data_IF_311544721836
#
_entry.id   IF_311544721836
#
_cell.length_a   1.000
_cell.length_b   1.000
_cell.length_c   1.000
_cell.angle_alpha   90.00
_cell.angle_beta   90.00
_cell.angle_gamma   90.00
#
_symmetry.space_group_name_H-M   'P 1'
#
loop_
_entity.id
_entity.type
_entity.pdbx_description
1 polymer ?
#
# COMPACT_ATOMS: atom_id res chain seq x y z
N UNK A 1 -4.80 -5.31 -17.95
CA UNK A 1 -5.23 -5.71 -19.21
C UNK A 1 -5.95 -4.94 -19.85
N UNK A 2 -4.92 -4.74 -21.24
CA UNK A 2 -6.02 -3.96 -21.85
C UNK A 2 -6.93 -4.25 -22.50
N UNK A 3 -8.33 -3.45 -22.92
CA UNK A 3 -9.89 -4.58 -23.47
C UNK A 3 -9.33 -5.46 -25.18
N UNK A 4 -8.57 -4.73 -25.35
CA UNK A 4 -8.05 -5.72 -26.46
C UNK A 4 -7.34 -6.33 -26.32
N UNK A 5 -6.77 -7.15 -25.45
CA UNK A 5 -6.10 -8.36 -25.18
C UNK A 5 -7.74 -9.29 -24.78
N UNK A 6 -8.60 -8.96 -23.99
CA UNK A 6 -9.52 -9.80 -23.16
C UNK A 6 -9.94 -9.68 -24.51
N UNK A 7 -10.68 -9.21 -25.95
CA UNK A 7 -11.24 -9.44 -26.97
C UNK A 7 -10.45 -11.29 -27.74
N UNK A 8 -9.28 -10.76 -27.20
CA UNK A 8 -8.49 -12.28 -28.16
C UNK A 8 -8.41 -13.78 -27.12
N UNK A 9 -8.60 -13.65 -25.91
CA UNK A 9 -8.50 -14.77 -25.35
C UNK A 9 -9.82 -16.08 -25.92
N UNK A 10 -9.25 -16.71 -25.69
CA UNK A 10 -10.23 -18.23 -25.80
C UNK A 10 -11.69 -17.88 -24.57
N UNK A 11 -12.57 -18.46 -24.39
CA UNK A 11 -13.24 -18.57 -23.22
C UNK A 11 -13.03 -19.42 -22.18
N UNK A 12 -12.06 -20.95 -22.22
CA UNK A 12 -11.31 -21.05 -21.16
C UNK A 12 -10.23 -19.96 -20.49
N UNK A 13 -9.59 -18.91 -21.15
CA UNK A 13 -9.05 -18.63 -20.58
C UNK A 13 -9.72 -17.55 -19.74
N UNK A 14 -10.60 -16.92 -19.77
CA UNK A 14 -11.93 -15.76 -19.43
C UNK A 14 -11.83 -16.64 -18.28
N UNK A 15 -12.87 -17.96 -18.49
CA UNK A 15 -13.44 -18.39 -17.42
C UNK A 15 -11.80 -18.51 -15.96
N UNK A 16 -10.89 -19.23 -16.41
CA UNK A 16 -9.74 -19.12 -15.44
C UNK A 16 -9.51 -17.78 -14.93
N UNK A 17 -9.23 -16.86 -15.49
CA UNK A 17 -8.79 -15.17 -15.02
C UNK A 17 -10.45 -15.12 -14.15
N UNK A 18 -11.42 -15.35 -14.56
CA UNK A 18 -12.93 -14.75 -13.58
C UNK A 18 -12.89 -16.34 -12.80
N UNK A 19 -12.78 -17.12 -12.61
CA UNK A 19 -12.14 -18.04 -11.48
C UNK A 19 -11.44 -17.27 -10.45
N UNK A 20 -10.06 -17.16 -10.79
CA UNK A 20 -8.90 -16.35 -10.01
C UNK A 20 -9.46 -15.42 -9.67
N UNK A 21 -10.48 -14.13 -9.79
CA UNK A 21 -10.67 -12.80 -9.19
C UNK A 21 -12.04 -13.38 -7.97
N UNK A 22 -12.81 -14.71 -8.39
CA UNK A 22 -13.43 -14.97 -7.77
C UNK A 22 -13.08 -15.43 -6.16
N UNK A 23 -12.07 -16.30 -6.30
CA UNK A 23 -11.53 -17.08 -5.57
C UNK A 23 -10.22 -15.68 -4.74
N UNK A 24 -9.81 -15.07 -5.33
CA UNK A 24 -9.13 -13.96 -4.88
C UNK A 24 -9.82 -12.77 -4.16
N UNK A 25 -11.75 -12.81 -4.10
CA UNK A 25 -12.28 -12.27 -3.71
C UNK A 25 -11.98 -10.34 -4.14
N UNK A 26 -11.52 -10.54 -5.69
CA UNK A 26 -11.23 -9.00 -5.89
C UNK A 26 -12.17 -8.19 -6.28
N UNK A 27 -12.17 -7.16 -5.48
CA UNK A 27 -13.32 -5.72 -5.49
C UNK A 27 -13.35 -5.12 -6.92
N UNK A 28 -11.92 -5.14 -7.29
CA UNK A 28 -12.14 -4.12 -8.85
C UNK A 28 -10.96 -2.86 -8.77
N UNK A 29 -11.64 -1.92 -8.99
CA UNK A 29 -11.25 -0.74 -8.65
C UNK A 29 -11.14 0.18 -7.35
N UNK A 30 -9.88 0.66 -6.29
CA UNK A 30 -10.54 1.02 -5.40
C UNK A 30 -11.37 2.64 -5.18
N UNK A 31 -11.87 3.07 -6.18
CA UNK A 31 -12.65 4.61 -6.62
C UNK A 31 -13.95 3.74 -6.83
N UNK A 32 -14.42 2.23 -7.05
CA UNK A 32 -15.58 1.47 -7.34
C UNK A 32 -16.35 1.01 -6.26
N UNK A 33 -15.44 0.39 -5.07
CA UNK A 33 -15.96 0.10 -3.91
C UNK A 33 -16.25 0.85 -2.54
N UNK A 34 -17.19 0.12 -1.76
CA UNK A 34 -17.54 0.34 -0.62
C UNK A 34 -17.02 0.54 0.39
N UNK A 35 -16.71 1.16 1.80
CA UNK A 35 -15.99 0.52 2.78
C UNK A 35 -16.73 -0.61 3.58
N UNK A 36 -17.83 -0.83 3.43
CA UNK A 36 -18.63 -2.35 3.46
C UNK A 36 -18.09 -3.25 3.51
N UNK A 37 -17.59 -3.33 1.68
CA UNK A 37 -17.34 -4.58 1.17
C UNK A 37 -15.95 -5.05 1.43
N UNK A 38 -14.96 -4.02 2.28
CA UNK A 38 -13.74 -4.56 3.32
C UNK A 38 -14.04 -5.77 3.98
N UNK A 39 -15.66 -5.93 4.40
CA UNK A 39 -15.48 -6.95 4.89
C UNK A 39 -15.10 -7.23 6.37
N UNK A 40 -15.19 -6.57 7.13
CA UNK A 40 -14.23 -6.41 8.74
C UNK A 40 -15.56 -6.47 9.64
N UNK A 41 -15.62 -7.50 10.02
CA UNK A 41 -16.36 -7.93 10.73
C UNK A 41 -15.39 -9.25 11.55
N UNK A 42 -16.18 -9.08 13.51
CA UNK A 42 -15.57 -10.52 14.44
C UNK A 42 -13.99 -9.81 14.73
N UNK A 43 -14.07 -8.15 15.03
CA UNK A 43 -12.47 -7.72 15.28
C UNK A 43 -12.37 -8.40 16.57
N UNK A 44 -13.34 -8.79 17.52
CA UNK A 44 -12.57 -9.73 18.35
C UNK A 44 -11.81 -10.95 18.22
N UNK A 45 -12.17 -11.49 17.37
CA UNK A 45 -11.67 -13.04 17.13
C UNK A 45 -10.28 -12.69 16.04
N UNK A 46 -10.57 -11.65 15.26
CA UNK A 46 -9.78 -11.61 14.01
C UNK A 46 -8.94 -10.46 14.15
N UNK A 47 -7.84 -10.09 13.65
CA UNK A 47 -6.98 -8.86 13.19
C UNK A 47 -6.91 -8.71 11.70
N UNK A 48 -7.28 -7.56 11.37
CA UNK A 48 -7.42 -7.11 10.36
C UNK A 48 -5.79 -5.90 9.97
N UNK A 49 -5.86 -6.49 8.65
CA UNK A 49 -4.24 -5.56 8.41
C UNK A 49 -4.60 -5.21 6.91
N UNK A 50 -5.30 -4.12 6.29
CA UNK A 50 -5.19 -3.27 5.28
C UNK A 50 -3.93 -2.59 4.87
N UNK A 51 -3.20 -3.33 4.07
CA UNK A 51 -2.28 -3.04 3.29
C UNK A 51 -2.42 -2.26 2.44
N UNK A 52 -1.31 -0.97 1.54
CA UNK A 52 -2.03 -0.26 0.57
C UNK A 52 -0.99 0.60 -0.24
N UNK A 53 -0.99 0.87 -1.13
CA UNK A 53 0.62 1.68 -1.60
C UNK A 53 -0.46 2.29 -3.30
N UNK A 54 -0.05 3.94 -2.85
CA UNK A 54 -0.98 4.27 -4.46
C UNK A 54 0.80 4.65 -5.26
N UNK A 55 -0.31 5.29 -6.45
CA UNK A 55 1.21 5.19 -7.20
C UNK A 55 1.95 6.43 -7.13
N UNK A 56 3.58 6.35 -7.26
CA UNK A 56 4.46 7.37 -7.04
C UNK A 56 4.59 7.89 -8.30
N UNK A 57 3.96 7.74 -9.36
CA UNK A 57 4.41 8.62 -11.02
C UNK A 57 4.35 9.68 -10.42
N UNK A 58 3.28 10.56 -9.40
CA UNK A 58 3.51 12.09 -9.38
C UNK A 58 4.35 12.50 -8.29
N UNK A 59 5.06 11.82 -7.46
CA UNK A 59 5.53 11.74 -5.94
C UNK A 59 7.01 11.48 -6.66
N UNK A 60 7.56 10.75 -7.29
CA UNK A 60 9.32 10.08 -8.06
C UNK A 60 9.60 11.16 -8.49
N UNK A 61 11.11 11.65 -8.61
CA UNK A 61 11.79 12.21 -9.31
C UNK A 61 11.94 12.06 -10.97
N UNK A 62 11.55 10.64 -10.90
CA UNK A 62 11.35 10.37 -12.21
C UNK A 62 10.08 11.24 -13.18
N UNK A 63 8.70 11.71 -12.23
CA UNK A 63 7.76 11.40 -12.85
C UNK A 63 7.57 12.68 -13.02
N UNK A 64 6.49 13.54 -12.94
CA UNK A 64 5.91 14.86 -13.27
C UNK A 64 5.72 15.85 -12.02
N UNK A 65 5.96 15.25 -10.82
CA UNK A 65 6.02 15.23 -9.41
C UNK A 65 4.36 16.49 -9.28
N UNK A 66 3.59 16.22 -10.14
CA UNK A 66 2.22 16.67 -9.02
C UNK A 66 1.90 16.67 -8.19
N UNK A 67 2.43 15.95 -6.99
CA UNK A 67 2.05 15.84 -5.59
C UNK A 67 0.78 14.68 -5.85
N UNK A 68 0.48 14.53 -4.51
CA UNK A 68 -0.74 14.06 -4.34
C UNK A 68 -2.20 14.61 -2.98
N UNK A 69 -2.32 16.08 -3.74
CA UNK A 69 -2.97 16.67 -3.25
C UNK A 69 -4.49 16.36 -3.22
N UNK A 70 -5.20 16.06 -2.33
CA UNK A 70 -6.31 15.47 -2.26
C UNK A 70 -7.24 16.60 -3.27
N UNK A 71 -8.12 15.89 -4.19
CA UNK A 71 -8.97 16.57 -5.44
C UNK A 71 -8.14 17.06 -6.35
N UNK A 72 -6.99 16.84 -6.84
CA UNK A 72 -5.73 17.20 -7.57
C UNK A 72 -6.13 15.95 -9.01
N UNK A 73 -6.99 15.21 -8.63
CA UNK A 73 -6.79 14.24 -9.82
C UNK A 73 -5.49 13.13 -10.29
N UNK A 74 -4.87 13.63 -9.59
CA UNK A 74 -3.44 12.97 -10.08
C UNK A 74 -3.96 11.36 -9.48
N UNK A 75 -2.80 10.59 -10.00
CA UNK A 75 -2.87 9.02 -9.49
C UNK A 75 -2.05 8.61 -7.98
N UNK A 76 -1.24 9.58 -7.64
CA UNK A 76 -0.86 9.68 -6.20
C UNK A 76 -2.06 10.03 -5.26
N UNK A 77 -2.88 10.70 -5.95
CA UNK A 77 -4.38 11.51 -5.15
C UNK A 77 -4.93 9.94 -4.87
N UNK A 78 -4.52 8.56 -5.40
CA UNK A 78 -5.50 7.59 -5.07
C UNK A 78 -5.78 7.42 -3.52
N UNK A 79 -4.26 7.95 -3.07
CA UNK A 79 -4.15 7.82 -1.31
C UNK A 79 -5.63 8.12 -0.50
N UNK A 80 -6.48 8.72 -1.13
CA UNK A 80 -7.23 9.77 -0.66
C UNK A 80 -8.74 8.90 -1.04
N UNK A 81 -8.56 7.82 -1.55
CA UNK A 81 -9.24 6.83 -1.91
C UNK A 81 -9.58 5.82 -0.38
N UNK A 82 -8.34 5.50 0.35
CA UNK A 82 -8.57 5.07 1.09
C UNK A 82 -9.00 5.68 2.54
N UNK A 83 -8.97 6.71 2.17
CA UNK A 83 -9.59 7.85 3.25
C UNK A 83 -10.93 7.47 3.34
N UNK A 84 -11.69 7.85 1.90
CA UNK A 84 -12.94 7.67 2.03
C UNK A 84 -13.41 6.49 2.20
N UNK A 85 -12.49 5.30 2.09
CA UNK A 85 -13.11 3.68 2.93
C UNK A 85 -13.52 3.84 3.92
N UNK A 86 -11.78 4.30 4.57
CA UNK A 86 -12.11 4.29 6.43
C UNK A 86 -12.98 5.33 6.93
N UNK A 87 -13.18 6.56 5.86
CA UNK A 87 -14.90 7.26 6.67
C UNK A 87 -15.66 6.86 6.58
N UNK A 88 -16.32 5.79 5.34
CA UNK A 88 -17.49 5.35 5.35
C UNK A 88 -18.14 4.19 6.47
N UNK A 89 -16.41 3.45 6.77
CA UNK A 89 -16.36 2.72 7.65
C UNK A 89 -17.15 3.14 9.43
N UNK A 90 -16.24 4.00 9.16
CA UNK A 90 -16.64 5.16 10.77
C UNK A 90 -18.34 5.38 10.76
N UNK A 91 -18.43 6.15 9.62
CA UNK A 91 -19.77 6.64 9.86
C UNK A 91 -21.05 5.61 9.31
N UNK A 92 -20.72 4.73 8.76
CA UNK A 92 -21.46 3.53 8.92
C UNK A 92 -21.88 2.76 10.46
N UNK A 93 -20.83 3.43 11.35
CA UNK A 93 -20.61 2.81 12.84
C UNK A 93 -20.01 0.60 12.50
N UNK A 94 -19.41 1.03 11.10
CA UNK A 94 -18.48 -0.40 11.23
C UNK A 94 -16.78 -0.50 11.44
N UNK A 95 -16.52 -1.71 12.22
CA UNK A 95 -15.05 -1.99 12.26
C UNK A 95 -14.01 -0.99 11.68
N UNK A 96 -13.33 -1.16 12.10
CA UNK A 96 -12.39 -0.22 11.40
C UNK A 96 -10.85 -1.75 11.05
N UNK A 97 -10.02 -1.51 10.67
CA UNK A 97 -8.93 -2.42 10.13
C UNK A 97 -7.91 -1.72 11.50
N UNK A 98 -7.20 -2.96 12.46
CA UNK A 98 -6.50 -3.24 13.44
C UNK A 98 -5.22 -1.88 13.13
N UNK A 99 -5.15 -2.61 11.87
CA UNK A 99 -3.65 -2.45 11.34
C UNK A 99 -3.61 -1.92 10.05
N UNK A 100 -2.88 -0.69 9.31
CA UNK A 100 -2.87 -0.12 8.51
C UNK A 100 -1.48 -0.02 7.90
N UNK A 101 -1.01 -0.98 6.78
CA UNK A 101 0.57 -0.79 6.88
C UNK A 101 0.40 0.04 5.09
N UNK A 102 1.25 1.04 5.27
CA UNK A 102 1.71 1.86 3.56
C UNK A 102 2.83 1.71 3.68
N UNK A 103 3.42 1.42 2.16
CA UNK A 103 4.51 0.93 1.59
C UNK A 103 4.33 2.57 0.36
N UNK A 104 5.02 3.11 0.38
CA UNK A 104 5.53 4.20 -0.80
C UNK A 104 7.30 4.35 -0.86
N UNK A 105 7.23 5.59 -1.97
CA UNK A 105 8.60 6.35 -2.19
C UNK A 105 9.03 7.07 -1.37
N UNK A 106 10.01 7.43 -0.81
CA UNK A 106 10.55 8.81 -0.09
C UNK A 106 9.67 9.65 -0.17
N UNK A 107 10.08 9.95 -1.60
CA UNK A 107 9.62 11.58 -1.94
C UNK A 107 8.01 11.46 -0.99
N UNK A 108 7.24 10.35 -0.50
CA UNK A 108 5.98 10.61 0.15
C UNK A 108 6.14 11.42 1.16
N UNK A 109 6.72 11.85 1.97
CA UNK A 109 7.46 12.66 3.22
C UNK A 109 8.64 14.11 2.45
N UNK A 110 8.85 13.82 1.36
CA UNK A 110 9.86 14.66 0.86
C UNK A 110 9.24 16.59 0.95
N UNK A 111 9.92 17.26 1.09
CA UNK A 111 9.36 19.02 1.02
C UNK A 111 8.18 19.14 0.73
N UNK A 112 7.65 18.73 -0.55
CA UNK A 112 6.70 19.04 -1.80
C UNK A 112 5.52 18.37 -1.07
N UNK A 113 5.77 17.06 -0.58
CA UNK A 113 4.36 16.65 -0.42
C UNK A 113 4.11 16.41 1.49
N UNK A 114 4.75 16.80 1.91
CA UNK A 114 4.89 16.60 3.87
C UNK A 114 3.99 17.31 4.23
N UNK A 115 3.39 17.83 3.55
CA UNK A 115 2.12 19.14 3.56
C UNK A 115 0.64 17.74 3.61
N UNK A 116 0.79 17.22 3.09
CA UNK A 116 -0.26 16.57 2.53
C UNK A 116 -0.32 14.77 3.17
N UNK A 117 0.99 14.73 3.52
CA UNK A 117 1.19 13.19 4.26
C UNK A 117 0.67 13.87 5.77
N UNK A 118 1.20 14.85 6.35
CA UNK A 118 0.63 15.48 7.71
C UNK A 118 -0.94 15.59 7.69
N UNK A 119 -1.86 15.40 6.70
CA UNK A 119 -3.35 15.67 6.85
C UNK A 119 -3.30 14.22 6.49
N UNK A 120 -2.60 13.32 5.88
CA UNK A 120 -3.13 11.79 5.84
C UNK A 120 -2.94 11.53 7.55
N UNK A 121 -1.46 12.01 8.24
CA UNK A 121 -1.34 11.21 9.19
C UNK A 121 -2.38 11.89 10.44
N UNK A 122 -2.80 13.25 10.75
CA UNK A 122 -3.72 13.39 11.01
C UNK A 122 -5.04 13.61 10.82
N UNK A 123 -5.38 12.53 9.79
CA UNK A 123 -6.51 12.35 9.56
C UNK A 123 -7.00 10.62 10.53
N UNK A 124 -5.92 10.04 10.02
CA UNK A 124 -5.54 8.39 10.92
C UNK A 124 -6.20 8.33 12.63
N UNK A 125 -4.83 10.17 12.92
CA UNK A 125 -4.94 10.21 14.36
C UNK A 125 -6.38 10.54 14.79
N UNK A 126 -7.41 10.45 14.17
CA UNK A 126 -8.19 11.87 14.43
C UNK A 126 -9.74 10.56 14.45
N UNK A 127 -9.03 9.12 13.46
CA UNK A 127 -10.15 8.12 13.68
C UNK A 127 -9.66 7.26 14.92
N UNK A 128 -8.43 7.19 15.98
CA UNK A 128 -8.14 6.98 16.70
C UNK A 128 -6.68 5.62 16.38
N UNK A 129 -6.12 6.16 15.44
CA UNK A 129 -4.62 5.65 14.96
C UNK A 129 -3.54 5.91 15.76
N UNK A 130 -2.52 4.96 16.15
CA UNK A 130 -1.14 5.89 16.55
C UNK A 130 -0.27 5.19 15.39
N UNK A 131 0.76 6.46 14.60
CA UNK A 131 1.04 6.13 13.73
C UNK A 131 2.76 6.36 14.10
N UNK A 132 3.63 5.50 12.88
CA UNK A 132 4.72 5.22 12.28
C UNK A 132 5.59 5.44 11.26
N UNK A 133 6.19 6.01 10.86
CA UNK A 133 6.36 5.66 9.55
C UNK A 133 8.49 5.96 10.02
N UNK A 134 8.59 5.46 8.91
CA UNK A 134 10.23 5.54 8.53
C UNK A 134 10.95 5.36 7.06
N UNK A 135 11.86 5.89 6.29
CA UNK A 135 12.61 5.24 5.03
C UNK A 135 13.39 3.99 5.71
N UNK A 136 13.42 3.09 4.85
CA UNK A 136 14.14 1.85 5.26
C UNK A 136 14.12 1.36 4.12
N UNK A 137 15.75 0.87 3.98
CA UNK A 137 16.02 0.67 2.60
C UNK A 137 16.50 -0.95 2.62
N UNK A 138 16.02 -1.79 1.57
CA UNK A 138 16.30 -3.02 1.88
C UNK A 138 17.21 -3.87 1.75
N UNK A 139 18.97 -3.28 1.77
CA UNK A 139 19.94 -3.07 1.63
C UNK A 139 20.67 -3.64 3.12
N UNK A 140 19.82 -2.94 3.61
CA UNK A 140 20.17 -2.52 5.32
C UNK A 140 19.60 -3.94 6.08
N UNK A 141 18.81 -4.33 5.22
CA UNK A 141 17.70 -5.62 5.95
C UNK A 141 18.16 -6.88 5.33
N UNK A 142 19.48 -7.56 4.48
CA UNK A 142 20.11 -8.41 4.57
C UNK A 142 19.53 -8.72 2.58
N UNK A 143 18.76 -7.96 2.12
CA UNK A 143 18.70 -7.93 0.61
C UNK A 143 19.53 -7.23 -0.42
N UNK A 144 19.98 -7.95 -1.66
CA UNK A 144 20.92 -7.52 -2.40
C UNK A 144 20.50 -6.70 -3.28
N UNK A 145 19.72 -5.52 -2.50
CA UNK A 145 19.03 -4.35 -3.51
C UNK A 145 18.90 -3.16 -2.98
N UNK A 146 19.54 -1.83 -3.34
CA UNK A 146 19.69 -0.67 -3.06
C UNK A 146 18.13 0.27 -3.13
N UNK A 147 17.58 -0.31 -2.23
CA UNK A 147 15.93 -0.14 -2.75
C UNK A 147 15.11 0.89 -1.22
N UNK A 148 15.45 2.35 -1.43
CA UNK A 148 14.82 2.94 -0.14
C UNK A 148 13.23 3.03 -0.42
N UNK A 149 12.24 2.78 0.73
CA UNK A 149 11.30 2.94 0.49
C UNK A 149 10.60 3.71 1.91
N UNK A 150 9.23 4.32 1.99
CA UNK A 150 8.59 5.07 3.81
C UNK A 150 8.04 3.87 3.40
N UNK A 151 7.64 3.37 4.40
CA UNK A 151 7.04 2.58 5.31
C UNK A 151 6.14 3.54 6.12
N UNK A 152 4.89 2.97 6.43
CA UNK A 152 4.28 3.59 7.73
C UNK A 152 3.60 2.48 8.32
N UNK A 153 3.13 2.30 9.62
CA UNK A 153 2.02 1.35 9.79
C UNK A 153 1.42 2.48 10.90
N UNK A 154 -0.09 2.12 10.81
CA UNK A 154 -1.29 2.47 12.44
C UNK A 154 -1.62 1.89 13.07
N UNK A 155 -1.90 1.73 13.67
CA UNK A 155 -1.93 0.92 14.60
C UNK A 155 -3.75 1.58 15.87
N UNK A 156 -4.46 1.20 15.15
CA UNK A 156 -5.85 1.27 15.84
C UNK A 156 -5.65 1.17 17.37
N UNK A 157 -5.46 2.64 18.31
CA UNK A 157 -5.42 2.81 20.00
C UNK A 157 -4.19 3.15 20.00
N UNK A 158 -3.87 2.80 21.14
CA UNK A 158 -2.47 2.98 21.92
C UNK A 158 -1.39 2.08 21.48
N UNK A 159 -0.61 2.04 20.78
CA UNK A 159 0.44 0.60 20.12
C UNK A 159 2.05 1.98 20.82
N UNK A 160 3.09 0.36 21.53
CA UNK A 160 4.36 1.13 21.15
C UNK A 160 5.05 0.57 19.93
N UNK A 161 5.40 0.81 18.66
CA UNK A 161 5.99 -0.03 17.75
C UNK A 161 7.38 0.79 17.45
N UNK A 162 8.32 -0.24 17.02
CA UNK A 162 9.48 0.20 16.66
C UNK A 162 10.07 -0.42 15.50
N UNK A 163 10.22 0.10 14.45
CA UNK A 163 10.98 -1.01 13.27
C UNK A 163 12.24 -1.36 14.14
N UNK A 164 12.65 -2.89 12.95
CA UNK A 164 13.61 -3.47 12.87
C UNK A 164 14.72 -2.83 13.13
N UNK A 165 15.73 -3.47 13.39
CA UNK A 165 16.99 -2.81 13.78
C UNK A 165 17.52 -3.70 12.34
N UNK A 166 18.44 -2.35 12.00
CA UNK A 166 19.06 -2.63 10.32
C UNK A 166 20.34 -3.84 10.82
N UNK A 167 20.75 -4.50 9.69
CA UNK A 167 21.36 -5.63 9.54
C UNK A 167 22.31 -5.62 8.34
N UNK A 168 23.96 -5.83 8.81
CA UNK A 168 25.21 -5.72 7.54
C UNK A 168 24.94 -6.46 6.86
N UNK A 169 24.35 -6.28 5.28
CA UNK A 169 24.62 -7.62 4.32
C UNK A 169 26.23 -7.48 4.33
N UNK A 170 25.75 -8.94 4.57
CA UNK A 170 26.80 -10.25 4.27
C UNK A 170 27.38 -10.48 3.10
N UNK A 171 26.38 -10.07 2.41
CA UNK A 171 26.41 -11.38 0.88
C UNK A 171 26.58 -10.07 0.05
N UNK A 172 27.84 -10.24 -1.07
CA UNK A 172 27.49 -9.61 -2.35
C UNK A 172 26.41 -10.25 -3.60
N UNK A 173 26.58 -8.97 -4.83
CA UNK A 173 25.15 -9.67 -5.63
C UNK A 173 25.56 -11.36 -6.21
N UNK A 174 26.83 -11.25 -6.40
CA UNK A 174 27.49 -12.59 -6.96
C UNK A 174 27.22 -13.90 -6.39
N UNK A 175 27.07 -13.69 -4.87
CA UNK A 175 26.31 -14.62 -4.41
C UNK A 175 25.23 -15.22 -3.98
N UNK A 176 24.62 -14.78 -4.91
CA UNK A 176 22.84 -14.37 -5.42
C UNK A 176 23.20 -15.05 -6.64
N UNK A 177 24.28 -15.35 -7.78
CA UNK A 177 23.77 -15.63 -8.46
C UNK A 177 23.99 -17.28 -9.01
N UNK A 178 23.63 -17.68 -9.99
CA UNK A 178 23.87 -19.50 -10.07
C UNK A 178 25.13 -19.20 -10.62
N UNK A 179 25.73 -20.60 -10.51
CA UNK A 179 27.15 -20.62 -10.93
C UNK A 179 27.01 -21.68 -11.73
N UNK A 180 26.08 -22.51 -12.69
CA UNK A 180 25.72 -23.19 -13.52
C UNK A 180 24.67 -22.99 -13.80
N UNK A 181 24.36 -22.08 -15.23
CA UNK A 181 23.35 -21.49 -15.64
C UNK A 181 23.14 -23.02 -17.36
N UNK A 182 22.44 -23.93 -17.12
CA UNK A 182 21.76 -24.79 -18.26
C UNK A 182 21.47 -23.62 -19.85
N UNK A 183 22.07 -24.09 -20.60
CA UNK A 183 21.65 -22.98 -21.85
C UNK A 183 20.67 -23.96 -22.25
#
# INVERSE_FOLDING_TARGET
MEYKQIKRMSVQQLEKIYNSFCQNQNLGSITKIKGKQLNITDTDKYTYMLTYSFPCTDLSISGKQKGMKKGSGTRSGLLWEVERLLTELKNEGRELPQILFMENVPQVIGSKNIEDFRKWEDFLTSLGYTNYYEILNAKDYGVAQNRERCYMFSFLGEYNYKFPKTEKLKKRLRDYLEQEVEE
#
